data_IF_971938129336
#
_entry.id   IF_971938129336
#
_cell.length_a   1.000
_cell.length_b   1.000
_cell.length_c   1.000
_cell.angle_alpha   90.00
_cell.angle_beta   90.00
_cell.angle_gamma   90.00
#
_symmetry.space_group_name_H-M   'P 1'
#
loop_
_entity.id
_entity.type
_entity.pdbx_description
1 polymer ?
#
# COMPACT_ATOMS: atom_id res chain seq x y z
N UNK A 1 20.82 -20.66 2.22
CA UNK A 1 19.62 -20.61 2.71
C UNK A 1 18.95 -19.40 3.39
N UNK A 2 18.96 -18.81 3.16
CA UNK A 2 17.75 -17.64 2.93
C UNK A 2 16.63 -17.45 4.05
N UNK A 3 16.61 -16.83 5.59
CA UNK A 3 15.87 -16.67 6.49
C UNK A 3 14.81 -15.16 5.85
N UNK A 4 14.23 -15.92 5.73
CA UNK A 4 13.15 -14.70 4.74
C UNK A 4 11.67 -14.84 6.25
N UNK A 5 11.54 -15.48 6.82
CA UNK A 5 10.20 -15.53 7.68
C UNK A 5 10.53 -14.90 8.81
N UNK A 6 10.51 -13.14 8.75
CA UNK A 6 10.38 -12.13 9.67
C UNK A 6 9.13 -11.64 8.84
N UNK A 7 8.31 -12.11 8.66
CA UNK A 7 7.07 -11.07 8.80
C UNK A 7 7.09 -10.06 8.79
N UNK A 8 7.27 -8.79 8.62
CA UNK A 8 7.81 -7.51 8.93
C UNK A 8 6.09 -7.15 8.64
N UNK A 9 5.11 -6.84 9.46
CA UNK A 9 3.92 -6.30 8.80
C UNK A 9 4.25 -4.74 8.04
N UNK A 10 5.09 -3.82 8.47
CA UNK A 10 5.84 -2.87 7.50
C UNK A 10 5.92 -3.20 6.57
N UNK A 11 6.66 -4.70 6.18
CA UNK A 11 6.49 -4.85 4.54
C UNK A 11 5.47 -5.34 3.65
N UNK A 12 5.32 -6.17 4.59
CA UNK A 12 3.34 -6.43 3.82
C UNK A 12 2.84 -4.99 3.65
N UNK A 13 2.59 -4.14 4.84
CA UNK A 13 1.74 -2.75 4.21
C UNK A 13 2.22 -1.97 2.60
N UNK A 14 3.64 -2.09 3.06
CA UNK A 14 4.10 -1.09 1.70
C UNK A 14 3.96 -2.33 0.57
N UNK A 15 4.20 -2.96 0.48
CA UNK A 15 4.13 -4.13 -0.81
C UNK A 15 2.72 -3.66 -0.93
N UNK A 16 1.18 -3.81 -0.48
CA UNK A 16 -0.22 -3.39 -0.76
C UNK A 16 -0.52 -2.27 -1.13
N UNK A 17 0.34 -1.01 -0.44
CA UNK A 17 0.13 -0.12 -0.60
C UNK A 17 0.95 0.30 -2.24
N UNK A 18 2.41 -0.30 -2.48
CA UNK A 18 2.76 -0.07 -4.21
C UNK A 18 1.60 -0.64 -5.32
N UNK A 19 1.31 -2.16 -4.60
CA UNK A 19 0.17 -2.48 -5.70
C UNK A 19 -1.41 -1.94 -5.99
N UNK A 20 -1.58 -1.11 -4.48
CA UNK A 20 -3.06 -0.36 -4.75
C UNK A 20 -2.48 1.22 -5.78
N UNK A 21 -1.41 1.51 -5.60
CA UNK A 21 -0.97 2.84 -6.41
C UNK A 21 -0.54 1.94 -7.76
N UNK A 22 -0.15 1.00 -7.96
CA UNK A 22 -0.18 0.47 -9.47
C UNK A 22 -1.82 0.42 -10.01
N UNK A 23 -2.33 -0.11 -9.21
CA UNK A 23 -3.82 -0.62 -9.64
C UNK A 23 -4.42 0.94 -9.96
N UNK A 24 -4.08 1.83 -9.32
CA UNK A 24 -4.74 3.60 -9.27
C UNK A 24 -4.07 3.71 -10.57
N UNK A 25 -2.86 3.77 -11.22
CA UNK A 25 -2.43 4.39 -12.48
C UNK A 25 -2.98 3.73 -13.43
N UNK A 26 -3.20 2.27 -13.42
CA UNK A 26 -3.89 1.66 -14.34
C UNK A 26 -5.27 2.18 -14.64
N UNK A 27 -5.91 2.38 -13.43
CA UNK A 27 -7.56 3.13 -13.70
C UNK A 27 -7.35 4.72 -14.05
N UNK A 28 -6.73 5.16 -14.04
CA UNK A 28 -6.08 6.35 -14.32
C UNK A 28 -5.81 6.42 -15.72
N UNK A 29 -5.03 5.33 -16.20
CA UNK A 29 -4.66 5.61 -18.11
C UNK A 29 -5.55 4.90 -18.44
N UNK A 30 -6.81 4.12 -17.61
CA UNK A 30 -7.82 3.40 -18.46
C UNK A 30 -9.56 4.16 -18.35
N UNK A 31 -8.69 5.53 -17.66
CA UNK A 31 -9.85 6.89 -17.44
C UNK A 31 -10.81 6.44 -16.46
N UNK A 32 -10.65 5.72 -15.42
CA UNK A 32 -11.39 4.76 -14.68
C UNK A 32 -11.43 5.86 -13.12
N UNK A 33 -11.92 7.19 -13.57
CA UNK A 33 -11.72 7.76 -12.05
C UNK A 33 -12.39 7.80 -11.40
N UNK A 34 -13.92 6.59 -10.95
CA UNK A 34 -14.35 6.20 -9.93
C UNK A 34 -13.82 5.43 -8.94
N UNK A 35 -13.13 4.53 -9.68
CA UNK A 35 -11.93 3.12 -9.58
C UNK A 35 -10.47 4.05 -8.76
N UNK A 36 -9.73 4.82 -9.40
CA UNK A 36 -8.81 5.78 -9.04
C UNK A 36 -8.95 6.60 -7.68
N UNK A 37 -10.14 6.91 -7.61
CA UNK A 37 -10.65 7.75 -6.04
C UNK A 37 -10.38 6.87 -5.77
N UNK A 38 -10.97 5.13 -5.50
CA UNK A 38 -11.40 4.53 -4.60
C UNK A 38 -9.99 3.83 -3.99
N UNK A 39 -8.85 3.59 -5.12
CA UNK A 39 -7.62 2.59 -5.20
C UNK A 39 -6.62 3.80 -4.62
N UNK A 40 -7.10 4.92 -4.20
CA UNK A 40 -6.25 6.19 -3.76
C UNK A 40 -6.48 6.65 -2.72
N UNK A 41 -7.81 6.14 -2.18
CA UNK A 41 -8.03 6.56 -0.57
C UNK A 41 -8.07 4.87 0.23
N UNK A 42 -7.87 3.86 -0.57
CA UNK A 42 -7.70 2.60 -0.14
C UNK A 42 -5.77 2.83 0.45
N UNK A 43 -4.98 3.02 -0.73
CA UNK A 43 -3.41 3.64 -0.52
C UNK A 43 -3.34 4.49 0.67
N UNK A 44 -3.70 5.07 0.89
CA UNK A 44 -3.79 6.43 1.63
C UNK A 44 -4.27 5.94 3.12
N UNK A 45 -5.31 4.94 3.23
CA UNK A 45 -5.16 3.92 4.37
C UNK A 45 -4.88 3.23 4.24
N UNK A 46 -3.67 2.96 4.11
CA UNK A 46 -2.79 1.33 3.73
C UNK A 46 -1.42 2.33 4.44
N UNK A 47 -1.20 4.00 3.93
CA UNK A 47 0.10 4.75 4.32
C UNK A 47 -0.46 4.95 5.13
N UNK A 48 -1.39 5.37 6.54
CA UNK A 48 -2.00 5.47 7.74
C UNK A 48 -1.29 4.60 8.32
N UNK A 49 -1.47 3.38 8.10
CA UNK A 49 -1.48 2.18 9.15
C UNK A 49 0.22 1.42 8.90
N UNK A 50 0.75 2.01 7.88
CA UNK A 50 2.15 2.06 7.78
C UNK A 50 2.70 3.11 8.67
N UNK A 51 2.51 4.11 8.83
CA UNK A 51 3.04 5.62 9.07
C UNK A 51 2.93 4.76 10.87
N UNK A 52 1.63 4.33 11.22
CA UNK A 52 1.60 4.10 12.88
C UNK A 52 2.38 2.98 13.45
N UNK A 53 2.61 1.71 12.08
CA UNK A 53 3.63 0.70 12.64
C UNK A 53 4.91 1.12 12.42
N UNK A 54 5.07 1.96 11.77
CA UNK A 54 6.59 2.33 11.94
C UNK A 54 7.00 3.25 13.10
N UNK A 55 5.77 4.51 13.36
CA UNK A 55 6.12 4.96 14.71
C UNK A 55 5.98 4.64 15.89
N UNK A 56 4.75 3.01 16.09
CA UNK A 56 5.06 2.25 17.33
C UNK A 56 6.66 1.35 17.36
N UNK A 57 7.37 1.03 16.32
CA UNK A 57 8.16 0.94 16.47
C UNK A 57 9.55 2.05 16.93
N UNK A 58 9.55 2.86 17.51
CA UNK A 58 10.06 4.08 18.12
C UNK A 58 10.29 3.96 19.61
#
# INVERSE_FOLDING_TARGET
MWSFFKSDPEKKLKKQLARKREQALHAQRNGDIRLFASLTQEAEAILKQLQQVQSDKV
#
